data_IF_990321365131
#
_entry.id   IF_990321365131
#
_cell.length_a   1.000
_cell.length_b   1.000
_cell.length_c   1.000
_cell.angle_alpha   90.00
_cell.angle_beta   90.00
_cell.angle_gamma   90.00
#
_symmetry.space_group_name_H-M   'P 1'
#
loop_
_entity.id
_entity.type
_entity.pdbx_description
1 polymer ?
#
# COMPACT_ATOMS: atom_id res chain seq x y z
N UNK A 1 23.92 0.21 24.35
CA UNK A 1 24.24 0.71 22.78
C UNK A 1 24.91 1.75 22.50
N UNK A 2 24.74 3.10 22.73
CA UNK A 2 24.82 4.21 22.58
C UNK A 2 26.52 4.36 22.95
N UNK A 3 27.21 4.02 23.95
CA UNK A 3 28.35 4.25 24.72
C UNK A 3 29.61 3.91 23.98
N UNK A 4 29.47 3.17 22.86
CA UNK A 4 30.49 2.03 22.13
C UNK A 4 30.88 2.98 20.82
N UNK A 5 30.15 4.20 20.20
CA UNK A 5 30.32 4.52 19.62
C UNK A 5 31.35 6.60 19.58
N UNK A 6 31.75 6.03 20.74
CA UNK A 6 33.24 7.90 21.24
C UNK A 6 34.37 6.96 21.50
N UNK A 7 35.32 6.90 20.50
CA UNK A 7 36.56 6.87 20.85
C UNK A 7 37.12 5.76 20.35
N UNK A 8 36.13 5.27 18.45
CA UNK A 8 37.59 4.19 18.05
C UNK A 8 38.29 4.92 17.07
N UNK A 9 39.25 5.06 17.07
CA UNK A 9 40.44 5.11 16.17
C UNK A 9 40.01 5.06 14.75
N UNK A 10 40.51 5.90 13.84
CA UNK A 10 39.84 5.57 12.44
C UNK A 10 40.56 4.40 11.74
N UNK A 11 41.79 3.93 12.36
CA UNK A 11 42.32 2.56 12.36
C UNK A 11 41.39 1.29 12.30
N UNK A 12 40.72 1.77 13.42
CA UNK A 12 39.90 0.67 14.18
C UNK A 12 38.56 0.46 13.33
N UNK A 13 37.81 1.46 12.78
CA UNK A 13 36.52 1.85 11.93
C UNK A 13 36.93 1.07 10.39
N UNK A 14 37.83 1.49 9.72
CA UNK A 14 38.51 0.46 8.93
C UNK A 14 38.61 -0.70 8.71
N UNK A 15 39.42 -1.28 10.52
CA UNK A 15 39.27 -2.75 9.89
C UNK A 15 37.81 -3.20 10.27
N UNK A 16 36.47 -2.67 10.81
CA UNK A 16 35.64 -2.67 11.03
C UNK A 16 34.84 -2.67 10.11
N UNK A 17 34.93 -2.14 9.29
CA UNK A 17 34.36 -1.99 7.47
C UNK A 17 35.05 -2.86 6.51
N UNK A 18 36.24 -3.55 6.98
CA UNK A 18 37.12 -4.52 6.32
C UNK A 18 36.12 -5.60 6.55
N UNK A 19 36.12 -5.76 7.59
CA UNK A 19 35.79 -7.31 8.32
C UNK A 19 34.34 -7.25 7.44
N UNK A 20 33.05 -6.24 7.91
CA UNK A 20 31.66 -6.37 7.20
C UNK A 20 31.85 -6.37 6.04
N UNK A 21 32.76 -5.78 4.93
CA UNK A 21 32.76 -5.76 3.64
C UNK A 21 32.76 -7.38 3.09
N UNK A 22 34.21 -8.37 4.23
CA UNK A 22 34.34 -9.52 3.92
C UNK A 22 33.34 -10.44 4.29
N UNK A 23 32.70 -10.14 5.57
CA UNK A 23 31.14 -10.85 5.45
C UNK A 23 30.43 -10.68 4.81
N UNK A 24 30.00 -9.99 4.10
CA UNK A 24 28.78 -9.42 2.89
C UNK A 24 29.35 -10.29 1.97
N UNK A 25 30.43 -10.17 1.36
CA UNK A 25 31.05 -10.88 0.30
C UNK A 25 31.07 -11.95 0.63
N UNK A 26 31.55 -12.75 1.71
CA UNK A 26 31.10 -14.71 2.05
C UNK A 26 29.65 -14.92 1.87
N UNK A 27 28.95 -14.00 2.43
CA UNK A 27 27.47 -14.41 2.87
C UNK A 27 26.76 -14.39 1.17
N UNK A 28 27.19 -13.60 0.24
CA UNK A 28 26.62 -13.19 -0.93
C UNK A 28 27.20 -14.31 -1.87
N UNK A 29 28.02 -14.93 -1.40
CA UNK A 29 29.10 -16.17 -2.58
C UNK A 29 28.78 -17.46 -2.01
N UNK A 30 28.02 -17.72 -0.65
CA UNK A 30 27.34 -18.67 -0.03
C UNK A 30 25.48 -19.20 -1.06
N UNK A 31 25.67 -19.98 -1.85
CA UNK A 31 24.45 -20.45 -2.54
C UNK A 31 23.83 -21.36 -1.84
N UNK A 32 23.04 -21.41 -1.07
CA UNK A 32 21.74 -22.26 -0.45
C UNK A 32 20.91 -22.48 -1.16
N UNK A 33 20.53 -23.48 -1.27
CA UNK A 33 19.39 -24.33 -1.94
C UNK A 33 18.08 -23.42 -0.95
N UNK A 34 17.41 -23.06 -1.36
CA UNK A 34 15.91 -22.43 -1.14
C UNK A 34 14.68 -23.44 -0.95
N UNK A 35 13.37 -23.47 0.21
CA UNK A 35 12.68 -24.44 -0.12
C UNK A 35 11.83 -24.11 -1.30
N UNK A 36 11.47 -25.32 -2.31
CA UNK A 36 11.07 -24.79 -3.25
C UNK A 36 9.79 -24.68 -3.13
N UNK A 37 9.04 -23.60 -2.76
CA UNK A 37 7.74 -23.05 -2.53
C UNK A 37 7.34 -22.07 -3.23
N UNK A 38 6.76 -21.31 -3.57
CA UNK A 38 6.38 -20.56 -4.04
C UNK A 38 4.73 -19.98 -3.36
N UNK A 39 5.05 -19.28 -2.48
CA UNK A 39 3.73 -18.38 -1.60
C UNK A 39 2.65 -17.33 -2.63
N UNK A 40 1.62 -17.40 -2.77
CA UNK A 40 0.71 -16.40 -3.13
C UNK A 40 -0.21 -15.75 -2.09
N UNK A 41 -0.40 -14.33 -1.77
CA UNK A 41 -0.85 -14.23 -1.25
C UNK A 41 -2.39 -13.20 -1.43
N UNK A 42 -3.86 -13.77 -1.12
CA UNK A 42 -4.65 -12.87 -1.91
C UNK A 42 -5.64 -12.86 -0.33
N UNK A 43 -6.22 -11.76 -0.26
CA UNK A 43 -6.85 -11.37 0.64
C UNK A 43 -7.54 -10.59 0.89
N UNK A 44 -9.28 -10.38 2.03
CA UNK A 44 -10.41 -9.18 1.62
C UNK A 44 -11.09 -9.35 0.42
N UNK A 45 -10.91 -10.41 -0.63
CA UNK A 45 -11.83 -10.84 -1.73
C UNK A 45 -12.00 -11.92 -2.14
N UNK A 46 -12.48 -12.33 -2.94
CA UNK A 46 -12.53 -13.91 -3.64
C UNK A 46 -11.43 -13.69 -4.73
N UNK A 47 -10.23 -14.03 -4.81
CA UNK A 47 -9.34 -14.81 -5.95
C UNK A 47 -9.98 -14.19 -7.61
N UNK A 48 -9.50 -13.40 -8.33
CA UNK A 48 -9.87 -13.58 -9.52
C UNK A 48 -9.60 -14.72 -10.45
N UNK A 49 -10.23 -14.55 -11.35
CA UNK A 49 -9.85 -15.68 -12.34
C UNK A 49 -8.41 -15.68 -13.00
N UNK A 50 -8.01 -14.19 -13.07
CA UNK A 50 -6.57 -13.77 -13.56
C UNK A 50 -5.19 -14.75 -12.59
N UNK A 51 -5.66 -15.09 -10.97
CA UNK A 51 -5.08 -15.58 -10.11
C UNK A 51 -4.33 -17.28 -10.63
N UNK A 52 -5.66 -17.70 -11.59
CA UNK A 52 -5.39 -18.99 -11.77
C UNK A 52 -4.29 -19.53 -12.73
N UNK A 53 -4.49 -17.98 -13.55
CA UNK A 53 -3.33 -18.22 -15.19
C UNK A 53 -2.10 -17.90 -14.75
N UNK A 54 -1.77 -16.92 -13.39
CA UNK A 54 -0.67 -16.77 -12.48
C UNK A 54 0.19 -18.59 -12.18
N UNK A 55 -0.84 -19.09 -11.42
CA UNK A 55 -0.18 -20.00 -10.99
C UNK A 55 -0.04 -21.39 -11.78
N UNK A 56 -0.67 -21.15 -12.85
CA UNK A 56 -0.42 -22.16 -14.11
C UNK A 56 0.46 -22.32 -15.00
N UNK A 57 1.25 -20.43 -15.15
CA UNK A 57 2.33 -20.09 -15.53
C UNK A 57 3.56 -20.33 -14.65
N UNK A 58 3.63 -20.31 -13.64
CA UNK A 58 4.47 -20.54 -12.39
C UNK A 58 4.60 -22.04 -12.34
N UNK A 59 4.02 -22.84 -12.36
CA UNK A 59 4.16 -24.21 -12.15
C UNK A 59 4.88 -24.78 -13.61
N UNK A 60 3.91 -24.16 -14.75
CA UNK A 60 4.68 -24.61 -16.13
C UNK A 60 6.51 -24.11 -15.84
N UNK A 61 6.93 -22.56 -15.35
CA UNK A 61 7.89 -22.49 -15.52
C UNK A 61 8.62 -23.30 -14.38
N UNK A 62 8.45 -23.76 -13.56
CA UNK A 62 8.73 -24.18 -11.94
C UNK A 62 8.35 -25.76 -11.61
N UNK A 63 8.58 -26.69 -11.86
CA UNK A 63 7.57 -27.91 -12.36
C UNK A 63 7.93 -28.52 -10.60
N UNK A 64 9.08 -28.14 -10.52
CA UNK A 64 9.46 -28.92 -9.02
C UNK A 64 9.14 -27.85 -7.64
N UNK A 65 8.27 -26.80 -7.81
CA UNK A 65 7.91 -26.01 -6.84
C UNK A 65 6.95 -26.40 -6.36
N UNK A 66 6.51 -25.96 -5.45
CA UNK A 66 5.17 -26.34 -4.81
C UNK A 66 4.33 -24.69 -4.32
N UNK A 67 3.31 -24.62 -5.51
CA UNK A 67 2.86 -23.25 -5.37
C UNK A 67 1.52 -23.27 -3.88
N UNK A 68 1.41 -22.51 -3.27
CA UNK A 68 0.40 -22.46 -2.21
C UNK A 68 -0.15 -20.98 -2.27
N UNK A 69 -0.96 -21.31 -2.36
CA UNK A 69 -2.24 -19.82 -2.59
C UNK A 69 -2.87 -19.48 -1.15
N UNK A 70 -2.44 -18.82 -0.21
CA UNK A 70 -3.30 -18.07 1.54
C UNK A 70 -4.09 -17.31 0.90
N UNK A 71 -5.15 -17.54 1.46
CA UNK A 71 -6.70 -17.12 1.82
C UNK A 71 -6.37 -16.83 3.26
N UNK A 72 -7.76 -15.50 3.56
CA UNK A 72 -8.01 -15.54 4.59
C UNK A 72 -9.75 -15.88 4.86
N UNK A 73 -10.28 -17.07 4.87
CA UNK A 73 -11.51 -17.20 4.82
C UNK A 73 -12.77 -16.59 5.38
N UNK A 74 -12.31 -15.76 6.19
CA UNK A 74 -13.19 -14.93 7.45
C UNK A 74 -13.02 -13.27 6.40
N UNK A 75 -12.27 -12.90 5.56
CA UNK A 75 -12.33 -11.40 5.32
C UNK A 75 -12.53 -11.47 4.09
N UNK A 76 -13.46 -12.51 3.42
CA UNK A 76 -13.86 -12.25 2.13
C UNK A 76 -14.59 -11.15 1.49
N UNK A 77 -15.45 -10.76 2.70
CA UNK A 77 -16.50 -9.51 2.34
C UNK A 77 -15.83 -8.06 2.72
N UNK A 78 -14.53 -8.19 2.76
CA UNK A 78 -13.67 -7.06 3.57
C UNK A 78 -13.37 -6.19 2.43
N UNK A 79 -13.35 -6.29 1.23
CA UNK A 79 -13.54 -5.52 -0.12
C UNK A 79 -13.98 -4.57 -0.44
N UNK A 80 -15.28 -5.66 -0.18
CA UNK A 80 -16.81 -5.37 -0.43
C UNK A 80 -17.22 -4.31 0.51
N UNK A 81 -17.27 -4.57 1.82
CA UNK A 81 -17.51 -3.57 2.60
C UNK A 81 -17.33 -2.12 2.62
N UNK A 82 -15.67 -2.32 2.55
CA UNK A 82 -14.58 -0.87 2.70
C UNK A 82 -15.46 0.12 1.23
N UNK A 83 -15.72 -0.84 0.10
CA UNK A 83 -16.29 -0.03 -1.26
C UNK A 83 -17.30 0.13 -1.12
N UNK A 84 -18.04 -0.24 -0.26
CA UNK A 84 -19.78 0.32 -0.32
C UNK A 84 -19.49 1.36 1.26
N UNK A 85 -18.33 1.44 1.83
CA UNK A 85 -18.52 2.37 2.93
C UNK A 85 -18.03 3.47 2.57
N UNK A 86 -17.00 3.23 1.42
CA UNK A 86 -16.41 5.00 1.05
C UNK A 86 -17.52 5.42 -0.01
N UNK A 87 -18.07 4.84 -0.93
CA UNK A 87 -19.32 5.25 -1.38
C UNK A 87 -20.44 5.81 -0.51
N UNK A 88 -20.92 5.43 0.04
CA UNK A 88 -21.81 5.76 1.19
C UNK A 88 -21.26 7.35 1.78
N UNK A 89 -20.08 7.03 2.11
CA UNK A 89 -19.31 8.52 3.33
C UNK A 89 -19.30 9.48 2.12
N UNK A 90 -18.82 9.05 0.72
CA UNK A 90 -18.71 10.05 -0.43
C UNK A 90 -19.72 10.98 -1.07
N UNK A 91 -20.75 9.89 -0.74
CA UNK A 91 -22.55 10.37 -1.12
C UNK A 91 -23.01 10.97 0.10
N UNK A 92 -22.64 10.96 1.05
CA UNK A 92 -23.26 11.73 2.16
C UNK A 92 -22.15 12.93 2.30
N UNK A 93 -21.05 12.95 2.19
CA UNK A 93 -20.44 13.95 1.83
C UNK A 93 -20.95 15.61 0.67
N UNK A 94 -21.23 14.71 -0.20
CA UNK A 94 -21.83 15.30 -1.35
C UNK A 94 -22.94 15.75 -1.11
N UNK A 95 -23.89 15.24 -0.45
CA UNK A 95 -24.99 15.80 0.18
C UNK A 95 -24.90 16.93 1.20
N UNK A 96 -24.23 16.45 1.82
CA UNK A 96 -23.69 17.61 3.05
C UNK A 96 -23.02 18.97 2.45
N UNK A 97 -22.23 18.98 1.30
CA UNK A 97 -21.93 20.03 0.92
C UNK A 97 -23.17 20.45 0.19
N UNK A 98 -24.07 20.18 -0.32
CA UNK A 98 -25.13 20.93 -1.43
C UNK A 98 -25.81 21.52 -0.50
N UNK A 99 -26.29 20.86 0.75
CA UNK A 99 -27.40 21.32 1.49
C UNK A 99 -26.48 22.60 2.36
N UNK A 100 -25.25 22.60 2.24
CA UNK A 100 -24.57 23.90 2.83
C UNK A 100 -24.62 25.29 1.47
N UNK A 101 -25.17 24.60 0.90
CA UNK A 101 -24.66 25.88 -0.25
C UNK A 101 -26.11 26.56 -0.56
N UNK A 102 -26.00 27.81 -1.08
CA UNK A 102 -27.45 28.24 -1.80
C UNK A 102 -27.55 27.78 -3.22
N UNK A 103 -28.89 28.58 -3.70
CA UNK A 103 -29.00 28.46 -5.20
C UNK A 103 -28.51 28.98 -5.80
N UNK A 104 -27.56 30.29 -5.92
CA UNK A 104 -27.08 30.58 -6.57
C UNK A 104 -25.35 29.79 -6.36
N UNK A 105 -24.61 29.72 -5.01
CA UNK A 105 -23.53 29.29 -4.67
C UNK A 105 -23.43 27.36 -5.55
N UNK A 106 -24.67 27.10 -5.59
CA UNK A 106 -25.15 25.65 -6.14
C UNK A 106 -24.93 25.57 -7.58
N UNK A 107 -25.68 26.71 -8.56
CA UNK A 107 -25.57 27.11 -9.69
C UNK A 107 -24.05 27.54 -10.82
N UNK A 108 -23.38 28.44 -9.56
CA UNK A 108 -21.78 28.33 -10.09
C UNK A 108 -21.25 26.72 -10.00
N UNK A 109 -21.17 26.25 -9.04
CA UNK A 109 -20.40 24.95 -9.32
C UNK A 109 -21.06 23.92 -10.63
N UNK A 110 -22.66 24.08 -10.95
CA UNK A 110 -23.02 23.22 -11.74
C UNK A 110 -22.54 23.94 -13.09
N UNK A 111 -22.45 25.34 -13.23
CA UNK A 111 -21.78 25.83 -14.53
C UNK A 111 -20.58 26.13 -14.55
N UNK A 112 -20.14 25.26 -13.72
CA UNK A 112 -18.37 25.37 -13.92
C UNK A 112 -17.78 27.08 -13.46
N UNK A 113 -18.44 27.97 -13.62
CA UNK A 113 -18.03 29.24 -12.96
C UNK A 113 -16.57 29.03 -12.14
N UNK A 114 -15.97 30.15 -11.63
CA UNK A 114 -14.87 30.21 -10.64
C UNK A 114 -15.56 30.95 -9.99
N UNK A 115 -15.89 30.34 -8.57
CA UNK A 115 -16.21 30.86 -6.94
C UNK A 115 -15.51 32.10 -6.93
N UNK A 116 -16.36 32.78 -6.23
CA UNK A 116 -15.50 34.21 -5.77
C UNK A 116 -14.68 33.92 -4.38
N UNK A 117 -13.67 34.48 -3.86
CA UNK A 117 -13.02 34.42 -2.84
C UNK A 117 -13.80 33.94 -1.31
N UNK A 118 -14.62 35.04 -1.13
CA UNK A 118 -15.85 33.98 -0.21
C UNK A 118 -16.19 33.27 -0.44
N UNK A 119 -16.84 32.51 -1.45
CA UNK A 119 -17.16 31.53 -1.62
C UNK A 119 -16.37 30.19 -1.99
N UNK A 120 -15.59 30.46 -2.05
CA UNK A 120 -13.76 29.58 -2.06
C UNK A 120 -13.34 29.50 -0.30
N UNK A 121 -13.13 30.74 0.51
CA UNK A 121 -13.82 30.09 1.90
C UNK A 121 -14.42 30.03 2.27
N UNK A 122 -15.82 30.06 2.29
CA UNK A 122 -16.46 28.72 2.48
C UNK A 122 -16.56 27.27 2.27
N UNK A 123 -15.99 26.88 1.17
CA UNK A 123 -15.96 26.08 0.57
C UNK A 123 -14.64 25.21 1.08
N UNK A 124 -13.96 25.66 1.92
CA UNK A 124 -12.46 25.19 2.86
C UNK A 124 -12.91 25.00 3.68
N UNK A 125 -13.95 25.85 4.55
CA UNK A 125 -14.25 25.50 5.82
C UNK A 125 -15.34 24.68 6.14
N UNK A 126 -15.82 24.08 4.88
CA UNK A 126 -16.42 22.83 5.07
C UNK A 126 -15.74 21.42 5.04
N UNK A 127 -14.86 21.27 4.34
CA UNK A 127 -13.34 20.48 4.21
C UNK A 127 -12.31 20.66 5.52
N UNK A 128 -12.13 20.88 6.88
CA UNK A 128 -11.32 21.78 7.16
C UNK A 128 -11.55 21.38 8.56
N UNK A 129 -12.70 20.77 8.87
CA UNK A 129 -13.03 20.42 10.12
C UNK A 129 -13.14 18.59 10.49
#
# INVERSE_FOLDING_TARGET
MEKLRADVSPVVQDNISEIISSLHSEYKSLKVEIDKKIHVIWIAGAPPETITKYAKAYKAAYPDFSFNLWIDPNAFAAYEFNSQLKSVALEHAKSEVINSLTIEELNVLKNKEQPDDGFHAKLNSLFEN
#
